data_IF_699102095764
#
_entry.id   IF_699102095764
#
_cell.length_a   1.000
_cell.length_b   1.000
_cell.length_c   1.000
_cell.angle_alpha   90.00
_cell.angle_beta   90.00
_cell.angle_gamma   90.00
#
_symmetry.space_group_name_H-M   'P 1'
#
loop_
_entity.id
_entity.type
_entity.pdbx_description
1 polymer ?
#
# COMPACT_ATOMS: atom_id res chain seq x y z
N UNK A 1 24.66 -22.35 -39.45
CA UNK A 1 23.63 -22.31 -39.64
C UNK A 1 22.80 -21.92 -38.24
N UNK A 2 21.85 -20.52 -38.44
CA UNK A 2 21.61 -20.18 -37.71
C UNK A 2 20.23 -21.19 -37.39
N UNK A 3 20.05 -21.85 -36.07
CA UNK A 3 18.57 -22.99 -36.27
C UNK A 3 17.72 -21.87 -35.98
N UNK A 4 16.33 -21.98 -36.78
CA UNK A 4 15.56 -20.82 -37.01
C UNK A 4 14.56 -21.34 -35.73
N UNK A 5 14.32 -20.67 -34.49
CA UNK A 5 14.03 -20.73 -33.82
C UNK A 5 12.03 -20.52 -33.72
N UNK A 6 11.26 -20.69 -33.19
CA UNK A 6 10.14 -20.60 -33.50
C UNK A 6 9.52 -20.60 -32.02
N UNK A 7 8.62 -19.46 -31.97
CA UNK A 7 8.66 -18.28 -30.38
C UNK A 7 7.02 -18.62 -30.46
N UNK A 8 6.89 -18.89 -29.22
CA UNK A 8 5.05 -19.10 -28.82
C UNK A 8 5.02 -18.30 -27.74
N UNK A 9 3.72 -17.01 -27.38
CA UNK A 9 3.75 -16.14 -26.05
C UNK A 9 2.10 -17.00 -25.76
N UNK A 10 1.84 -17.39 -24.54
CA UNK A 10 1.30 -17.85 -23.77
C UNK A 10 0.37 -17.28 -22.46
N UNK A 11 -0.61 -16.79 -22.44
CA UNK A 11 -0.68 -16.36 -21.36
C UNK A 11 -1.81 -16.95 -19.95
N UNK A 12 -1.25 -16.71 -18.49
CA UNK A 12 -2.37 -17.35 -17.75
C UNK A 12 -3.26 -16.43 -17.00
N UNK A 13 -4.54 -16.75 -16.50
CA UNK A 13 -5.12 -15.62 -15.84
C UNK A 13 -5.74 -16.70 -14.54
N UNK A 14 -5.90 -15.85 -13.25
CA UNK A 14 -6.44 -16.90 -12.16
C UNK A 14 -6.98 -15.35 -11.64
N UNK A 15 -8.16 -16.01 -11.06
CA UNK A 15 -9.15 -14.94 -10.45
C UNK A 15 -8.87 -15.65 -8.85
N UNK A 16 -8.38 -14.41 -8.00
CA UNK A 16 -8.44 -14.96 -6.78
C UNK A 16 -9.17 -14.03 -6.01
N UNK A 17 -10.29 -14.18 -4.82
CA UNK A 17 -10.80 -13.75 -3.74
C UNK A 17 -9.73 -13.21 -2.78
N UNK A 18 -9.28 -12.05 -2.44
CA UNK A 18 -8.68 -11.43 -1.12
C UNK A 18 -9.16 -12.71 0.38
N UNK A 19 -8.11 -12.67 1.03
CA UNK A 19 -8.59 -13.95 2.23
C UNK A 19 -8.33 -13.11 3.47
N UNK A 20 -7.07 -12.24 3.24
CA UNK A 20 -6.78 -11.00 4.51
C UNK A 20 -7.21 -9.58 4.23
N UNK A 21 -7.43 -8.69 5.28
CA UNK A 21 -7.68 -7.29 5.49
C UNK A 21 -6.56 -6.64 6.33
N UNK A 22 -6.06 -5.29 5.21
CA UNK A 22 -4.64 -4.60 5.68
C UNK A 22 -5.49 -3.52 6.53
N UNK A 23 -5.47 -3.15 7.68
CA UNK A 23 -6.17 -1.95 8.50
C UNK A 23 -4.66 -1.05 8.58
N UNK A 24 -4.66 0.55 8.06
CA UNK A 24 -3.14 1.01 9.26
C UNK A 24 -4.31 1.70 9.86
N UNK A 25 -4.01 1.98 10.78
CA UNK A 25 -3.94 3.11 12.58
C UNK A 25 -3.28 3.98 12.49
N UNK A 26 -3.60 5.26 11.95
CA UNK A 26 -2.13 6.43 12.05
C UNK A 26 -2.76 6.85 13.38
N UNK A 27 -1.44 7.49 14.51
CA UNK A 27 -1.43 8.35 15.91
C UNK A 27 -1.04 9.73 14.92
N UNK A 28 -1.20 10.55 15.46
CA UNK A 28 -0.82 12.05 15.15
C UNK A 28 -1.31 12.85 16.19
N UNK A 29 -0.13 13.23 17.61
CA UNK A 29 0.02 14.01 18.68
C UNK A 29 0.73 15.11 18.21
N UNK A 30 -0.28 16.39 18.69
CA UNK A 30 0.48 17.90 18.30
C UNK A 30 0.24 19.12 19.17
N UNK A 31 1.61 19.51 18.68
CA UNK A 31 1.39 20.63 19.86
C UNK A 31 1.79 20.65 21.59
N UNK A 32 2.16 19.39 21.53
CA UNK A 32 2.76 19.54 23.34
C UNK A 32 3.76 20.68 23.49
N UNK A 33 4.22 20.59 24.99
CA UNK A 33 5.05 21.27 25.56
C UNK A 33 6.36 21.08 24.94
N UNK A 34 6.80 19.25 25.76
CA UNK A 34 7.87 18.73 25.49
C UNK A 34 7.43 17.36 24.48
N UNK A 35 8.61 17.06 24.21
CA UNK A 35 8.86 15.54 23.09
C UNK A 35 8.61 14.67 24.12
N UNK A 36 9.06 14.50 25.35
CA UNK A 36 8.35 13.33 26.19
C UNK A 36 6.90 13.26 26.38
N UNK A 37 6.28 14.70 26.49
CA UNK A 37 4.71 14.45 26.78
C UNK A 37 4.28 13.67 25.42
N UNK A 38 4.62 14.12 24.15
CA UNK A 38 4.39 13.71 22.64
C UNK A 38 4.57 11.96 22.89
N UNK A 39 5.63 11.56 22.90
CA UNK A 39 6.38 10.12 23.01
C UNK A 39 5.33 9.41 24.14
N UNK A 40 5.11 9.98 25.25
CA UNK A 40 3.92 9.28 26.60
C UNK A 40 2.63 9.32 25.91
N UNK A 41 2.08 10.10 24.75
CA UNK A 41 0.80 10.03 24.77
C UNK A 41 0.79 9.17 23.70
N UNK A 42 1.42 9.15 22.70
CA UNK A 42 1.65 8.18 21.19
C UNK A 42 1.64 6.72 22.00
N UNK A 43 2.41 6.47 22.84
CA UNK A 43 2.66 5.18 23.22
C UNK A 43 1.58 4.77 24.13
N UNK A 44 1.05 5.44 24.80
CA UNK A 44 -0.33 5.33 25.36
C UNK A 44 -1.62 4.80 24.64
N UNK A 45 -1.73 5.91 23.36
CA UNK A 45 -2.34 5.17 21.78
C UNK A 45 -2.33 3.93 21.63
N UNK A 46 -0.87 4.21 21.07
CA UNK A 46 0.19 2.66 20.42
C UNK A 46 -0.28 1.35 21.30
N UNK A 47 -0.35 1.25 22.69
CA UNK A 47 -0.65 0.31 23.44
C UNK A 47 -2.65 -0.23 23.75
N UNK A 48 -2.61 0.87 23.88
CA UNK A 48 -4.38 0.43 23.86
C UNK A 48 -5.26 -0.20 22.68
N UNK A 49 -4.71 0.82 21.38
CA UNK A 49 -4.66 -0.05 19.75
C UNK A 49 -4.51 -1.32 19.77
N UNK A 50 -2.89 -1.58 20.16
CA UNK A 50 -2.55 -3.42 20.25
C UNK A 50 -3.52 -4.30 21.08
N UNK A 51 -3.78 -3.59 22.34
CA UNK A 51 -4.44 -4.23 23.35
C UNK A 51 -5.63 -4.83 22.67
N UNK A 52 -6.20 -3.91 22.34
CA UNK A 52 -7.77 -3.95 21.28
C UNK A 52 -8.06 -4.86 20.25
N UNK A 53 -6.64 -4.86 18.98
CA UNK A 53 -7.14 -5.44 18.38
C UNK A 53 -6.89 -7.11 18.73
N UNK A 54 -5.63 -7.36 19.93
CA UNK A 54 -5.11 -8.58 20.43
C UNK A 54 -6.53 -9.21 20.63
N UNK A 55 -7.46 -8.56 21.43
CA UNK A 55 -9.30 -8.94 21.97
C UNK A 55 -9.48 -9.34 20.90
N UNK A 56 -9.14 -8.97 20.32
CA UNK A 56 -10.26 -9.06 18.54
C UNK A 56 -9.73 -10.10 18.01
N UNK A 57 -8.55 -11.08 18.42
CA UNK A 57 -8.01 -12.09 18.47
C UNK A 57 -7.29 -11.96 17.11
N UNK A 58 -6.32 -10.89 16.61
CA UNK A 58 -5.12 -11.03 15.91
C UNK A 58 -4.52 -11.17 16.80
N UNK A 59 -3.39 -12.04 15.71
CA UNK A 59 -2.04 -12.61 16.25
C UNK A 59 -1.18 -11.29 16.24
N UNK A 60 -0.25 -11.86 17.19
CA UNK A 60 0.76 -10.57 17.68
C UNK A 60 1.93 -10.42 16.17
N UNK A 61 2.01 -11.66 15.77
CA UNK A 61 2.72 -11.52 14.32
C UNK A 61 1.97 -10.74 13.13
N UNK A 62 0.95 -10.23 13.12
CA UNK A 62 0.16 -9.65 11.87
C UNK A 62 -0.19 -8.22 12.47
N UNK A 63 0.31 -7.62 13.53
CA UNK A 63 0.16 -6.19 13.89
C UNK A 63 2.01 -6.12 14.23
N UNK A 64 1.99 -4.90 13.41
CA UNK A 64 3.18 -4.08 12.92
C UNK A 64 3.10 -2.39 13.48
N UNK A 65 4.02 -2.34 14.28
CA UNK A 65 3.89 -0.65 14.81
C UNK A 65 5.38 -0.15 13.64
N UNK A 66 4.58 0.60 12.99
CA UNK A 66 5.38 2.24 12.22
C UNK A 66 6.12 2.81 12.94
N UNK A 67 7.07 3.56 12.01
CA UNK A 67 8.01 4.76 12.50
C UNK A 67 7.71 5.16 13.56
N UNK A 68 8.48 5.59 15.11
CA UNK A 68 7.68 7.07 16.11
C UNK A 68 8.46 7.88 15.62
N UNK A 69 7.88 8.93 14.95
CA UNK A 69 8.00 10.23 14.61
C UNK A 69 7.96 11.51 15.54
N UNK A 70 8.88 11.90 16.34
CA UNK A 70 8.95 13.45 17.21
C UNK A 70 9.67 14.44 16.88
N UNK A 71 9.26 15.90 16.32
CA UNK A 71 9.85 16.73 15.87
C UNK A 71 8.94 17.65 16.18
N UNK A 72 10.20 19.06 16.73
CA UNK A 72 9.66 19.63 17.19
C UNK A 72 8.66 20.82 15.96
N UNK A 73 8.19 21.63 16.67
CA UNK A 73 6.98 22.57 15.90
C UNK A 73 7.52 24.30 16.18
N UNK A 74 7.91 24.96 14.93
CA UNK A 74 8.08 26.70 15.46
C UNK A 74 7.26 27.06 15.01
N UNK A 75 6.91 28.58 15.68
CA UNK A 75 5.90 29.61 15.78
C UNK A 75 6.21 30.34 14.39
N UNK A 76 5.44 30.25 13.55
CA UNK A 76 5.39 31.17 12.38
C UNK A 76 5.13 32.84 12.97
N UNK A 77 6.30 33.33 12.76
CA UNK A 77 5.98 34.59 12.85
C UNK A 77 5.34 35.45 11.96
N UNK A 78 3.80 35.49 11.66
CA UNK A 78 3.01 35.69 10.47
C UNK A 78 3.60 37.19 9.32
N UNK A 79 3.79 37.04 8.60
CA UNK A 79 4.86 37.63 7.82
C UNK A 79 3.32 38.62 7.21
N UNK A 80 2.71 39.72 8.26
CA UNK A 80 1.89 40.43 7.76
C UNK A 80 1.97 41.80 8.24
N UNK A 81 3.40 42.33 7.78
CA UNK A 81 3.85 43.50 7.54
C UNK A 81 3.20 43.88 6.09
N UNK A 82 2.66 45.38 6.29
CA UNK A 82 2.27 45.41 4.95
C UNK A 82 3.39 46.35 4.48
N UNK A 83 3.93 46.43 3.45
CA UNK A 83 5.22 46.98 2.99
C UNK A 83 4.98 48.60 3.13
N UNK A 84 5.68 49.44 3.72
CA UNK A 84 5.64 50.94 3.32
C UNK A 84 6.52 51.45 1.79
N UNK A 85 5.70 51.61 0.95
CA UNK A 85 6.09 52.39 -0.28
C UNK A 85 7.17 52.95 0.12
N UNK A 86 8.46 53.18 -0.22
CA UNK A 86 9.03 54.09 -0.69
C UNK A 86 9.55 55.01 0.49
N UNK A 87 10.78 54.97 0.49
CA UNK A 87 11.77 56.46 0.72
C UNK A 87 12.95 56.07 0.95
N UNK A 88 13.59 56.60 0.06
CA UNK A 88 14.98 56.85 0.13
C UNK A 88 16.15 56.10 0.14
N UNK A 89 17.38 55.47 -0.55
CA UNK A 89 18.31 55.37 -0.70
C UNK A 89 19.51 56.20 0.95
N UNK A 90 19.94 55.64 1.60
CA UNK A 90 20.96 55.63 2.30
C UNK A 90 21.07 55.06 3.57
N UNK A 91 21.72 53.70 4.19
CA UNK A 91 22.59 53.32 5.24
C UNK A 91 22.60 51.95 4.94
N UNK A 92 23.50 51.17 4.45
CA UNK A 92 23.88 49.75 4.30
C UNK A 92 24.37 49.79 5.83
N UNK A 93 23.23 49.30 6.29
CA UNK A 93 23.46 48.29 7.82
C UNK A 93 23.38 47.09 7.82
N UNK A 94 23.94 45.47 7.20
CA UNK A 94 24.35 44.74 6.94
C UNK A 94 24.11 43.84 8.55
N UNK A 95 22.74 43.18 8.83
CA UNK A 95 22.27 42.64 9.62
C UNK A 95 21.11 41.83 9.62
N UNK A 96 21.37 40.54 8.67
CA UNK A 96 19.93 39.50 8.61
C UNK A 96 19.31 39.44 10.10
N UNK A 97 18.09 40.13 10.23
CA UNK A 97 17.82 39.47 11.58
C UNK A 97 17.84 37.81 11.62
N UNK A 98 18.48 37.40 12.52
CA UNK A 98 18.65 35.89 12.90
C UNK A 98 17.08 35.72 13.66
N UNK A 99 15.73 35.58 12.49
CA UNK A 99 14.79 34.54 12.71
C UNK A 99 14.92 33.70 13.63
N UNK A 100 15.73 33.54 14.66
CA UNK A 100 15.19 32.20 15.33
C UNK A 100 14.16 31.76 15.78
N UNK A 101 13.68 30.83 14.92
CA UNK A 101 12.20 30.72 14.98
C UNK A 101 12.59 29.36 16.20
N UNK A 102 11.53 30.29 17.34
CA UNK A 102 11.42 29.94 18.70
C UNK A 102 10.26 28.20 18.41
N UNK A 103 10.76 27.57 19.24
CA UNK A 103 10.18 26.53 19.60
C UNK A 103 8.37 26.43 19.91
N UNK A 104 7.48 26.37 19.61
CA UNK A 104 6.05 26.71 19.76
C UNK A 104 5.64 25.33 20.30
N UNK A 105 6.12 24.25 20.46
CA UNK A 105 5.87 23.14 20.53
C UNK A 105 6.60 21.90 20.20
N UNK A 106 6.06 20.56 20.18
CA UNK A 106 6.19 19.29 19.42
C UNK A 106 4.97 18.67 19.11
N UNK A 107 5.42 18.00 18.46
CA UNK A 107 4.53 17.35 17.55
C UNK A 107 5.46 15.57 17.12
N UNK A 108 4.15 14.37 17.29
CA UNK A 108 4.63 13.14 16.88
C UNK A 108 3.82 12.58 15.74
N UNK A 109 4.25 11.22 15.13
CA UNK A 109 3.31 10.60 14.37
C UNK A 109 3.95 9.07 14.79
N UNK A 110 3.05 7.93 14.80
CA UNK A 110 3.27 6.61 14.79
C UNK A 110 2.01 5.96 13.65
N UNK A 111 2.27 4.67 13.53
CA UNK A 111 1.54 3.83 13.19
C UNK A 111 1.27 2.65 13.33
N UNK A 112 -0.08 2.11 13.63
CA UNK A 112 -0.19 0.48 13.88
C UNK A 112 -0.80 -0.33 12.37
N UNK A 113 -0.36 -1.00 11.70
CA UNK A 113 -0.71 -1.94 10.85
C UNK A 113 -1.37 -3.30 10.94
N UNK A 114 -2.07 -3.27 10.93
CA UNK A 114 -2.80 -4.65 10.96
C UNK A 114 -3.46 -5.83 10.30
N UNK A 115 -3.16 -6.78 10.50
CA UNK A 115 -3.71 -7.64 9.26
C UNK A 115 -4.72 -8.48 9.49
N UNK A 116 -5.76 -8.51 9.29
CA UNK A 116 -7.07 -9.18 9.91
C UNK A 116 -7.21 -10.61 9.05
N UNK A 117 -7.31 -11.87 9.46
CA UNK A 117 -6.60 -12.98 8.71
C UNK A 117 -8.67 -13.11 8.55
N UNK A 118 -9.52 -13.06 9.69
CA UNK A 118 -11.16 -12.94 9.33
C UNK A 118 -11.65 -11.93 8.75
N UNK A 119 -11.62 -11.94 7.40
CA UNK A 119 -11.97 -10.41 7.13
C UNK A 119 -13.05 -9.68 7.13
N UNK A 120 -14.47 -10.59 7.77
CA UNK A 120 -15.19 -10.52 8.35
C UNK A 120 -15.06 -9.37 10.04
N UNK A 121 -14.27 -9.24 9.96
CA UNK A 121 -14.11 -8.97 11.57
C UNK A 121 -13.08 -7.14 11.54
N UNK A 122 -13.10 -7.08 9.94
CA UNK A 122 -12.14 -5.70 9.47
C UNK A 122 -13.26 -4.72 9.88
N UNK A 123 -14.55 -4.78 9.86
CA UNK A 123 -15.25 -3.12 10.02
C UNK A 123 -15.39 -3.10 11.95
N UNK A 124 -15.10 -4.43 12.84
CA UNK A 124 -14.79 -4.34 13.92
C UNK A 124 -13.36 -3.61 14.58
N UNK A 125 -12.85 -4.06 13.21
CA UNK A 125 -11.15 -3.64 13.62
C UNK A 125 -11.18 -2.05 13.71
N UNK A 126 -11.49 -1.64 12.72
CA UNK A 126 -11.81 -0.60 12.28
C UNK A 126 -12.43 0.79 12.96
N UNK A 127 -13.62 0.24 13.56
CA UNK A 127 -14.47 1.04 14.78
C UNK A 127 -13.87 0.73 16.27
N UNK A 128 -12.99 -0.64 16.47
CA UNK A 128 -12.29 -0.61 17.59
C UNK A 128 -10.88 0.49 17.94
N UNK A 129 -10.25 0.25 16.72
CA UNK A 129 -9.13 0.91 16.67
C UNK A 129 -9.17 2.80 16.46
N UNK A 130 -10.25 3.15 16.11
CA UNK A 130 -11.13 4.27 16.32
C UNK A 130 -11.33 4.66 17.70
N UNK A 131 -11.95 4.17 18.15
CA UNK A 131 -12.32 4.01 19.59
C UNK A 131 -10.91 4.44 20.64
N UNK A 132 -10.20 3.52 20.52
CA UNK A 132 -8.85 3.45 20.84
C UNK A 132 -8.07 4.56 20.94
N UNK A 133 -8.39 5.54 20.20
CA UNK A 133 -7.58 6.85 19.69
C UNK A 133 -6.84 6.88 18.35
N UNK A 134 -6.65 6.22 17.92
CA UNK A 134 -6.36 6.13 15.84
C UNK A 134 -6.62 7.74 15.91
N UNK A 135 -6.11 8.57 15.36
CA UNK A 135 -6.08 10.09 14.90
C UNK A 135 -7.03 9.99 13.15
N UNK A 136 -6.47 8.81 12.11
CA UNK A 136 -6.12 8.29 11.08
C UNK A 136 -6.69 6.71 11.15
N UNK A 137 -7.53 6.66 10.09
CA UNK A 137 -7.57 5.05 10.13
C UNK A 137 -7.69 4.80 8.77
N UNK A 138 -6.80 4.25 8.03
CA UNK A 138 -6.88 4.13 6.57
C UNK A 138 -7.06 2.18 6.23
N UNK A 139 -8.27 1.96 4.81
CA UNK A 139 -8.33 0.76 5.30
C UNK A 139 -9.86 0.25 5.12
N UNK A 140 -10.17 -0.70 5.35
CA UNK A 140 -9.18 -2.08 4.95
C UNK A 140 -8.83 -2.23 3.17
N UNK A 141 -8.10 -2.51 3.50
CA UNK A 141 -7.45 -3.08 1.96
C UNK A 141 -7.43 -4.73 1.77
N UNK A 142 -8.41 -5.20 1.48
CA UNK A 142 -8.00 -6.47 0.85
C UNK A 142 -7.28 -7.15 0.26
N UNK A 143 -6.08 -8.26 0.59
CA UNK A 143 -5.31 -8.52 -0.11
C UNK A 143 -5.00 -9.69 0.00
N UNK A 144 -4.59 -10.93 -0.76
CA UNK A 144 -4.19 -12.27 -1.07
C UNK A 144 -2.88 -12.77 0.06
N UNK A 145 -3.00 -13.42 1.32
CA UNK A 145 -1.78 -13.64 1.60
C UNK A 145 -0.60 -14.13 1.39
N UNK A 146 -0.90 -15.17 0.68
CA UNK A 146 0.42 -16.11 -0.31
C UNK A 146 -0.04 -15.78 -2.06
N UNK A 147 0.23 -14.33 -2.33
CA UNK A 147 0.24 -14.63 -3.98
C UNK A 147 0.87 -15.48 -4.80
N UNK A 148 2.28 -15.84 -3.95
CA UNK A 148 2.82 -16.99 -5.17
C UNK A 148 2.20 -18.24 -5.03
N UNK A 149 1.30 -18.93 -4.66
CA UNK A 149 0.51 -20.04 -4.97
C UNK A 149 -0.22 -19.72 -6.55
N UNK A 150 -1.11 -18.70 -6.68
CA UNK A 150 -1.63 -18.40 -7.49
C UNK A 150 -1.11 -17.81 -9.01
N UNK A 151 0.29 -17.01 -8.53
CA UNK A 151 1.39 -17.10 -9.57
C UNK A 151 1.75 -18.71 -10.57
N UNK A 152 2.27 -19.29 -9.83
CA UNK A 152 2.46 -20.79 -10.10
C UNK A 152 1.37 -21.21 -11.12
N UNK A 153 0.41 -21.03 -10.45
CA UNK A 153 -0.94 -21.50 -10.83
C UNK A 153 -1.54 -20.90 -12.39
N UNK A 154 -0.90 -19.01 -12.50
CA UNK A 154 -1.34 -18.42 -13.85
C UNK A 154 0.26 -18.87 -14.94
N UNK A 155 1.40 -19.20 -13.86
CA UNK A 155 2.26 -19.25 -14.97
C UNK A 155 2.14 -21.38 -15.41
N UNK A 156 1.41 -22.16 -14.51
CA UNK A 156 0.91 -23.14 -15.37
C UNK A 156 0.00 -23.11 -16.13
N UNK A 157 -1.13 -22.25 -16.46
CA UNK A 157 -1.84 -22.09 -16.91
C UNK A 157 -1.57 -21.26 -18.34
N UNK A 158 -0.49 -20.30 -18.38
CA UNK A 158 0.34 -19.74 -19.43
C UNK A 158 1.06 -20.45 -20.23
N UNK A 159 1.90 -21.43 -19.78
CA UNK A 159 2.89 -22.55 -20.37
C UNK A 159 1.93 -23.53 -21.09
N UNK A 160 0.71 -23.79 -20.67
CA UNK A 160 -0.45 -24.69 -21.35
C UNK A 160 -0.80 -24.08 -22.15
N UNK A 161 -1.10 -23.32 -22.23
CA UNK A 161 -1.64 -22.15 -23.33
C UNK A 161 -0.85 -21.78 -24.42
N UNK A 162 0.86 -21.39 -23.96
CA UNK A 162 1.69 -21.41 -25.23
C UNK A 162 1.73 -22.66 -26.20
N UNK A 163 2.29 -24.18 -25.26
CA UNK A 163 2.26 -25.02 -25.99
C UNK A 163 0.99 -25.53 -26.54
N UNK A 164 -0.50 -25.29 -26.61
CA UNK A 164 -1.63 -25.37 -27.27
C UNK A 164 -1.41 -24.46 -28.23
N UNK A 165 -1.28 -23.26 -28.52
CA UNK A 165 -0.98 -22.75 -29.46
C UNK A 165 0.25 -22.85 -30.23
N UNK A 166 1.22 -23.31 -29.75
CA UNK A 166 2.29 -23.89 -30.77
C UNK A 166 1.86 -25.04 -31.86
N UNK A 167 1.22 -26.05 -30.81
CA UNK A 167 0.66 -27.26 -31.66
C UNK A 167 -0.36 -26.78 -32.87
N UNK A 168 -0.86 -26.10 -32.01
CA UNK A 168 -2.09 -25.72 -33.39
C UNK A 168 -1.34 -24.88 -34.91
N UNK A 169 -0.56 -24.00 -34.52
CA UNK A 169 0.37 -22.97 -35.43
C UNK A 169 1.55 -23.94 -36.32
N UNK A 170 1.93 -24.75 -35.45
CA UNK A 170 2.83 -25.86 -35.93
C UNK A 170 1.76 -26.55 -36.97
N UNK A 171 0.78 -27.24 -36.67
CA UNK A 171 -0.60 -28.12 -37.73
C UNK A 171 -0.68 -26.82 -38.79
N UNK A 172 -0.83 -25.79 -38.78
CA UNK A 172 -1.72 -24.95 -39.83
C UNK A 172 -0.64 -24.61 -40.80
N UNK A 173 1.26 -24.24 -40.12
CA UNK A 173 1.70 -23.69 -40.82
C UNK A 173 2.44 -24.88 -41.69
N UNK A 174 2.63 -26.24 -41.58
CA UNK A 174 3.00 -27.51 -41.39
C UNK A 174 4.77 -27.65 -41.28
N UNK A 175 4.80 -26.91 -39.97
CA UNK A 175 6.21 -27.60 -39.83
C UNK A 175 6.46 -28.48 -38.29
N UNK A 176 7.07 -28.57 -38.21
CA UNK A 176 7.89 -29.84 -37.21
C UNK A 176 8.49 -29.17 -35.87
N UNK A 177 7.74 -28.61 -34.98
CA UNK A 177 8.44 -28.65 -33.83
C UNK A 177 9.09 -29.92 -33.29
N UNK A 178 10.29 -29.26 -32.20
CA UNK A 178 11.33 -29.55 -31.05
C UNK A 178 10.65 -29.72 -30.07
N UNK A 179 11.56 -29.71 -29.32
CA UNK A 179 11.61 -29.81 -27.79
C UNK A 179 11.82 -27.98 -27.73
N UNK A 180 11.37 -27.35 -26.75
CA UNK A 180 11.12 -26.52 -26.02
C UNK A 180 12.93 -25.99 -25.44
N UNK A 181 13.25 -25.17 -26.08
CA UNK A 181 15.17 -25.06 -25.70
C UNK A 181 14.93 -23.81 -25.00
N UNK A 182 14.11 -22.89 -24.55
CA UNK A 182 14.24 -21.74 -23.98
C UNK A 182 12.71 -21.29 -23.31
N UNK A 183 12.40 -20.64 -22.30
CA UNK A 183 11.64 -20.25 -21.41
C UNK A 183 11.76 -18.82 -20.87
N UNK A 184 11.40 -17.68 -21.52
CA UNK A 184 11.26 -16.07 -20.94
C UNK A 184 9.73 -15.98 -20.20
N UNK A 185 9.53 -15.84 -18.55
CA UNK A 185 8.39 -15.42 -18.31
C UNK A 185 8.47 -13.96 -17.95
N UNK A 186 7.65 -12.77 -18.91
CA UNK A 186 7.36 -11.94 -18.67
C UNK A 186 6.02 -11.50 -17.62
N UNK A 187 6.61 -11.32 -16.31
CA UNK A 187 5.74 -11.15 -15.35
C UNK A 187 6.23 -9.67 -14.33
N UNK A 188 5.32 -8.65 -14.97
CA UNK A 188 5.48 -7.80 -13.86
C UNK A 188 4.47 -8.63 -13.01
N UNK A 189 5.11 -8.38 -11.62
CA UNK A 189 4.73 -8.96 -10.13
C UNK A 189 2.97 -8.39 -10.39
N UNK A 190 2.56 -9.08 -9.47
CA UNK A 190 0.73 -8.99 -9.49
C UNK A 190 0.15 -7.69 -9.64
N UNK A 191 -0.17 -7.09 -11.02
CA UNK A 191 -0.89 -6.17 -11.29
C UNK A 191 -2.11 -6.35 -10.28
N UNK A 192 -2.04 -5.98 -9.33
CA UNK A 192 -3.60 -5.72 -8.30
C UNK A 192 -3.79 -4.42 -9.07
N UNK A 193 -4.34 -4.92 -10.11
CA UNK A 193 -6.01 -3.80 -10.58
C UNK A 193 -6.37 -3.04 -9.23
N UNK A 194 -5.67 -2.79 -8.83
CA UNK A 194 -6.38 -1.64 -7.43
C UNK A 194 -7.61 -0.82 -8.69
N UNK A 195 -8.78 -1.46 -8.46
CA UNK A 195 -9.72 -1.36 -9.30
C UNK A 195 -9.91 0.27 -8.07
N UNK A 196 -9.73 1.06 -9.76
CA UNK A 196 -10.24 2.54 -9.29
C UNK A 196 -11.40 2.48 -8.46
N UNK A 197 -11.79 2.66 -7.98
CA UNK A 197 -12.83 2.68 -6.88
C UNK A 197 -12.91 4.06 -6.54
N UNK A 198 -13.43 4.83 -7.05
CA UNK A 198 -13.68 6.30 -6.67
C UNK A 198 -13.91 6.54 -5.70
N UNK A 199 -13.04 7.46 -4.91
CA UNK A 199 -13.01 7.59 -3.42
C UNK A 199 -14.80 8.66 -3.76
N UNK A 200 -15.82 7.75 -3.70
CA UNK A 200 -16.95 9.03 -3.62
C UNK A 200 -16.20 9.09 -1.92
N UNK A 201 -16.44 10.17 -1.76
CA UNK A 201 -16.29 11.30 -0.35
C UNK A 201 -17.85 10.88 -0.11
N UNK A 202 -18.48 9.77 0.58
CA UNK A 202 -19.77 9.81 1.37
C UNK A 202 -19.20 10.51 2.66
N UNK A 203 -19.93 12.05 2.57
CA UNK A 203 -20.12 12.97 4.22
C UNK A 203 -20.56 12.23 5.10
N UNK A 204 -20.08 10.96 6.04
CA UNK A 204 -20.64 10.34 6.36
C UNK A 204 -21.49 10.96 7.76
N UNK A 205 -23.18 10.49 7.78
CA UNK A 205 -23.26 11.35 9.04
C UNK A 205 -23.14 9.89 10.04
N UNK A 206 -22.59 10.58 10.87
CA UNK A 206 -22.43 9.41 12.26
C UNK A 206 -23.41 8.56 12.64
N UNK A 207 -23.54 7.37 12.04
CA UNK A 207 -24.50 6.28 12.43
C UNK A 207 -23.62 5.05 13.03
N UNK A 208 -24.51 4.63 14.21
CA UNK A 208 -23.72 4.11 15.14
C UNK A 208 -23.46 2.21 14.94
N UNK A 209 -23.35 2.39 13.33
CA UNK A 209 -23.34 1.08 12.83
C UNK A 209 -21.82 1.32 12.03
N UNK A 210 -21.05 -0.12 12.08
CA UNK A 210 -20.07 -0.23 11.84
C UNK A 210 -19.89 -0.17 10.42
N UNK A 211 -18.55 0.25 9.63
CA UNK A 211 -19.17 0.12 7.76
C UNK A 211 -18.89 -1.27 7.58
N UNK A 212 -19.86 -1.28 6.32
CA UNK A 212 -19.48 -2.30 5.45
C UNK A 212 -18.52 -2.63 4.48
N UNK A 213 -17.62 -3.50 4.43
CA UNK A 213 -16.81 -3.42 2.88
C UNK A 213 -17.24 -4.30 2.12
N UNK A 214 -16.67 -4.35 1.18
CA UNK A 214 -16.78 -5.31 -0.32
C UNK A 214 -15.61 -5.69 -0.19
N UNK A 215 -14.97 -6.88 -0.50
CA UNK A 215 -13.41 -6.96 -0.78
C UNK A 215 -13.24 -7.21 -2.42
N UNK A 216 -14.05 -7.53 -3.43
CA UNK A 216 -14.01 -7.14 -4.79
C UNK A 216 -13.35 -9.51 -5.31
N UNK A 217 -12.70 -8.78 -6.44
CA UNK A 217 -11.77 -10.04 -6.99
C UNK A 217 -10.71 -9.62 -7.87
N UNK A 218 -9.73 -10.18 -7.52
CA UNK A 218 -8.40 -9.81 -8.18
C UNK A 218 -7.89 -10.72 -9.39
N UNK A 219 -6.92 -10.30 -9.89
CA UNK A 219 -6.45 -11.56 -11.19
C UNK A 219 -5.11 -11.45 -11.45
N UNK A 220 -4.58 -12.44 -10.86
CA UNK A 220 -3.11 -12.67 -11.05
C UNK A 220 -3.28 -13.52 -12.40
N UNK A 221 -1.97 -12.59 -13.30
CA UNK A 221 -1.80 -12.87 -14.58
C UNK A 221 -0.67 -13.15 -14.40
N UNK A 222 -0.02 -14.93 -15.87
CA UNK A 222 1.75 -14.08 -16.40
C UNK A 222 1.33 -14.74 -17.66
N UNK A 223 2.80 -14.16 -18.30
CA UNK A 223 2.72 -14.19 -19.26
C UNK A 223 4.12 -14.95 -19.70
N UNK A 224 4.10 -15.89 -20.56
CA UNK A 224 5.35 -17.08 -20.88
C UNK A 224 5.56 -16.90 -22.39
N UNK A 225 6.80 -16.89 -22.64
CA UNK A 225 7.51 -16.56 -24.09
C UNK A 225 7.98 -18.33 -24.16
N UNK A 226 7.62 -19.11 -24.65
CA UNK A 226 8.17 -20.56 -25.19
C UNK A 226 9.58 -20.45 -26.92
N UNK A 227 10.05 -20.83 -26.47
CA UNK A 227 11.16 -21.33 -27.68
C UNK A 227 11.22 -22.75 -28.11
N UNK A 228 11.22 -22.90 -29.46
CA UNK A 228 11.24 -24.46 -29.74
C UNK A 228 11.99 -24.41 -30.93
N UNK A 229 13.04 -25.80 -30.59
CA UNK A 229 13.39 -26.19 -32.04
C UNK A 229 12.79 -26.31 -33.31
N UNK A 230 13.19 -25.90 -34.55
CA UNK A 230 12.17 -26.18 -35.91
C UNK A 230 13.17 -27.19 -36.58
N UNK A 231 12.25 -28.31 -36.67
CA UNK A 231 13.15 -29.58 -37.48
C UNK A 231 12.39 -29.59 -38.60
#
# INVERSE_FOLDING_TARGET
TESAEFTVVGTGKVDVVPDVAIIDAGITVSNLATSDEVKKEMTLVNNRIIQVVKSLGVEEKDIETGGFNIYPEYATTGIGRPMPLLQSADSVSSSPPSDQSKISGYSGSTSVTVKVRKKEQASQVVQNVTIAGATNVSGPRFVVDKPEVYREKARSEAIKNAQEQAKKLSKELGIRLGKVTNMIESGNGPYYDYGRGGIETMSAKVTSEAPVFEEGTDTVSSTVTLFFERK
#
